data_IF_783058951438
#
_entry.id   IF_783058951438
#
_cell.length_a   1.000
_cell.length_b   1.000
_cell.length_c   1.000
_cell.angle_alpha   90.00
_cell.angle_beta   90.00
_cell.angle_gamma   90.00
#
_symmetry.space_group_name_H-M   'P 1'
#
loop_
_entity.id
_entity.type
_entity.pdbx_description
1 polymer ?
#
# COMPACT_ATOMS: atom_id res chain seq x y z
N UNK A 1 -33.19 28.83 -9.16
CA UNK A 1 -32.83 29.36 -8.10
C UNK A 1 -32.77 27.82 -6.97
N UNK A 2 -31.71 27.25 -8.08
CA UNK A 2 -29.96 27.26 -7.54
C UNK A 2 -29.45 26.57 -6.02
N UNK A 3 -29.33 25.40 -6.59
CA UNK A 3 -29.01 24.54 -5.74
C UNK A 3 -27.51 24.06 -6.23
N UNK A 4 -26.71 25.29 -6.18
CA UNK A 4 -25.38 24.74 -5.90
C UNK A 4 -24.82 24.29 -4.49
N UNK A 5 -25.40 23.37 -3.76
CA UNK A 5 -25.31 22.74 -2.83
C UNK A 5 -23.39 22.45 -3.16
N UNK A 6 -22.82 23.34 -2.39
CA UNK A 6 -21.26 23.18 -1.93
C UNK A 6 -21.09 21.77 -2.26
N UNK A 7 -19.81 20.95 -3.04
CA UNK A 7 -19.22 20.08 -2.84
C UNK A 7 -17.87 20.48 -2.00
N UNK A 8 -17.98 20.76 -0.91
CA UNK A 8 -17.19 21.23 0.58
C UNK A 8 -15.99 19.47 0.37
N UNK A 9 -15.03 19.76 0.46
CA UNK A 9 -13.87 18.69 0.56
C UNK A 9 -14.13 17.99 1.84
N UNK A 10 -14.30 16.57 1.33
CA UNK A 10 -15.07 15.50 2.36
C UNK A 10 -13.65 15.19 2.63
N UNK A 11 -12.74 15.22 2.55
CA UNK A 11 -11.23 15.02 2.82
C UNK A 11 -10.85 16.40 3.71
N UNK A 12 -11.02 16.89 4.80
CA UNK A 12 -10.44 17.57 5.31
C UNK A 12 -9.10 17.05 5.85
N UNK A 13 -8.19 17.75 5.75
CA UNK A 13 -6.64 17.47 6.34
C UNK A 13 -6.26 15.92 6.31
N UNK A 14 -6.34 16.30 4.07
CA UNK A 14 -5.88 14.80 3.33
C UNK A 14 -4.06 14.56 3.65
N UNK A 15 -3.73 13.48 4.37
CA UNK A 15 -2.09 13.54 4.24
C UNK A 15 -2.00 12.69 3.05
N UNK A 16 -1.28 13.04 2.04
CA UNK A 16 -0.34 11.84 1.43
C UNK A 16 1.15 11.31 1.94
N UNK A 17 1.09 10.46 2.22
CA UNK A 17 2.39 9.48 2.48
C UNK A 17 3.04 8.90 1.27
N UNK A 18 4.38 9.19 0.84
CA UNK A 18 5.18 8.94 -0.13
C UNK A 18 6.18 7.79 0.40
N UNK A 19 6.86 6.93 0.21
CA UNK A 19 7.73 6.13 0.52
C UNK A 19 9.02 5.95 -0.58
N UNK A 20 9.81 6.01 -0.74
CA UNK A 20 11.27 6.53 -1.60
C UNK A 20 12.19 5.71 -1.54
N UNK A 21 12.73 4.84 -1.96
CA UNK A 21 14.28 4.72 -1.91
C UNK A 21 14.93 4.40 -3.18
N UNK A 22 16.17 4.99 -3.31
CA UNK A 22 16.96 4.86 -4.82
C UNK A 22 16.28 5.07 -6.27
N UNK A 23 15.08 5.87 -6.12
CA UNK A 23 14.22 6.23 -7.41
C UNK A 23 14.33 7.30 -7.66
N UNK A 24 15.14 8.36 -7.60
CA UNK A 24 14.49 9.66 -7.59
C UNK A 24 13.78 10.19 -8.78
N UNK A 25 13.94 9.39 -10.51
CA UNK A 25 13.59 9.66 -11.37
C UNK A 25 12.15 9.47 -11.25
N UNK A 26 12.03 8.65 -10.57
CA UNK A 26 10.40 8.07 -10.52
C UNK A 26 9.79 8.87 -9.28
N UNK A 27 10.48 9.42 -8.26
CA UNK A 27 9.85 10.43 -7.52
C UNK A 27 9.67 11.35 -8.21
N UNK A 28 10.49 11.96 -9.40
CA UNK A 28 10.11 13.24 -9.84
C UNK A 28 9.45 13.60 -10.68
N UNK A 29 8.69 12.06 -11.35
CA UNK A 29 7.62 11.92 -12.37
C UNK A 29 6.33 12.03 -11.40
N UNK A 30 6.05 11.38 -10.33
CA UNK A 30 5.28 11.55 -8.70
C UNK A 30 5.02 12.86 -8.63
N UNK A 31 5.74 13.38 -8.41
CA UNK A 31 6.00 14.99 -7.96
C UNK A 31 5.23 15.78 -9.19
N UNK A 32 5.64 15.66 -10.50
CA UNK A 32 5.06 16.12 -11.59
C UNK A 32 3.54 16.08 -11.63
N UNK A 33 2.91 14.80 -11.60
CA UNK A 33 1.92 13.88 -11.64
C UNK A 33 1.02 14.74 -10.36
N UNK A 34 1.39 15.33 -9.38
CA UNK A 34 1.23 15.69 -8.27
C UNK A 34 0.79 17.12 -7.83
N UNK A 35 1.31 18.16 -8.92
CA UNK A 35 1.08 19.36 -9.32
C UNK A 35 0.31 19.41 -10.55
N UNK A 36 -0.11 18.82 -10.52
CA UNK A 36 -1.50 18.34 -11.53
C UNK A 36 -2.73 18.26 -11.10
N UNK A 37 -2.97 18.09 -9.45
CA UNK A 37 -4.19 17.85 -9.03
C UNK A 37 -5.01 18.92 -8.87
N UNK A 38 -6.05 18.87 -9.16
CA UNK A 38 -7.08 19.74 -9.24
C UNK A 38 -7.78 20.49 -7.57
N UNK A 39 -7.39 19.65 -7.10
CA UNK A 39 -7.70 19.61 -5.33
C UNK A 39 -6.09 19.62 -4.75
N UNK A 40 -5.70 20.41 -4.20
CA UNK A 40 -4.62 20.57 -3.08
C UNK A 40 -4.68 19.16 -1.90
N UNK A 41 -4.17 18.57 -1.49
CA UNK A 41 -3.73 17.72 -0.40
C UNK A 41 -2.74 18.46 0.84
N UNK A 42 -3.62 18.21 1.60
CA UNK A 42 -3.53 19.43 3.36
C UNK A 42 -1.95 19.11 3.76
N UNK A 43 -1.15 17.88 3.30
CA UNK A 43 -0.04 17.53 3.82
C UNK A 43 0.80 16.54 2.73
N UNK A 44 1.78 16.60 2.27
CA UNK A 44 2.96 15.37 1.54
C UNK A 44 3.98 15.11 2.62
N UNK A 45 3.95 14.06 3.13
CA UNK A 45 5.13 13.09 3.77
C UNK A 45 5.52 12.45 2.61
N UNK A 46 7.19 12.99 2.48
CA UNK A 46 7.99 12.17 1.88
C UNK A 46 8.91 11.33 2.48
N UNK A 47 8.84 9.99 2.71
CA UNK A 47 10.18 9.30 3.87
C UNK A 47 10.97 9.13 2.94
N UNK A 48 11.76 9.45 2.97
CA UNK A 48 13.33 8.55 1.97
C UNK A 48 14.39 7.72 2.77
N UNK A 49 13.81 6.44 2.58
CA UNK A 49 14.39 5.21 3.38
C UNK A 49 16.40 5.27 2.82
N UNK A 50 16.51 6.20 1.89
CA UNK A 50 17.72 6.35 1.55
C UNK A 50 18.52 7.48 2.45
N UNK A 51 17.93 8.60 2.26
CA UNK A 51 18.83 9.18 3.47
C UNK A 51 19.81 10.37 2.24
N UNK A 52 19.39 10.00 1.26
CA UNK A 52 20.08 11.32 0.64
C UNK A 52 20.39 12.96 -0.10
N UNK A 53 21.19 13.09 -0.05
CA UNK A 53 21.08 14.80 -0.68
C UNK A 53 20.41 15.31 -1.88
N UNK A 54 20.33 14.04 -2.69
CA UNK A 54 19.46 14.30 -3.83
C UNK A 54 18.56 14.60 -3.74
N UNK A 55 17.76 13.21 -2.86
CA UNK A 55 16.42 13.20 -2.62
C UNK A 55 15.91 14.24 -1.95
N UNK A 56 16.76 14.83 -1.02
CA UNK A 56 16.79 15.88 0.21
C UNK A 56 16.36 17.20 -1.05
N UNK A 57 17.07 17.26 -2.04
CA UNK A 57 17.46 18.80 -3.13
C UNK A 57 15.69 18.15 -4.00
N UNK A 58 15.53 17.20 -4.25
CA UNK A 58 13.92 16.90 -4.97
C UNK A 58 12.98 17.59 -4.28
N UNK A 59 12.94 16.79 -3.24
CA UNK A 59 11.71 17.09 -2.22
C UNK A 59 11.72 18.65 -1.84
N UNK A 60 12.83 19.58 -1.70
CA UNK A 60 13.35 20.93 -1.07
C UNK A 60 12.41 21.68 -2.48
N UNK A 61 12.97 21.20 -4.00
CA UNK A 61 12.32 22.26 -4.73
C UNK A 61 11.12 21.62 -5.14
N UNK A 62 10.70 20.74 -5.00
CA UNK A 62 8.81 20.50 -5.08
C UNK A 62 7.83 21.03 -4.06
N UNK A 63 8.74 21.32 -2.88
CA UNK A 63 7.74 21.90 -1.83
C UNK A 63 8.06 23.33 -1.97
N UNK A 64 8.59 24.39 -3.10
CA UNK A 64 8.94 25.41 -3.37
C UNK A 64 7.48 25.65 -4.25
N UNK A 65 7.59 24.20 -5.40
CA UNK A 65 6.66 24.74 -6.15
C UNK A 65 5.24 24.49 -5.74
N UNK A 66 4.95 23.09 -4.93
CA UNK A 66 3.47 23.21 -3.89
C UNK A 66 2.99 24.74 -3.40
N UNK A 67 4.31 25.23 -2.79
CA UNK A 67 4.12 26.77 -2.12
C UNK A 67 3.78 27.91 -3.07
N UNK A 68 4.07 27.80 -4.53
CA UNK A 68 3.79 28.74 -4.88
C UNK A 68 2.86 28.33 -5.79
N UNK A 69 2.18 27.38 -6.18
CA UNK A 69 0.76 26.78 -7.02
C UNK A 69 -0.54 26.78 -5.78
N UNK A 70 -0.08 25.89 -4.22
CA UNK A 70 -1.56 26.08 -3.69
C UNK A 70 -0.92 26.72 -2.26
N UNK A 71 -0.02 27.74 -2.24
CA UNK A 71 0.55 28.50 -0.79
C UNK A 71 0.52 27.58 0.13
N UNK A 72 0.82 27.77 1.11
CA UNK A 72 0.58 27.46 2.87
C UNK A 72 -0.33 26.82 3.17
N UNK A 73 -0.17 26.20 4.03
CA UNK A 73 -1.53 25.67 4.50
C UNK A 73 -1.66 25.85 6.12
N UNK A 74 -3.01 25.74 6.45
CA UNK A 74 -3.20 25.45 8.15
C UNK A 74 -2.06 25.01 8.90
N UNK A 75 -1.54 25.65 10.24
CA UNK A 75 -0.54 25.13 10.78
C UNK A 75 -0.91 23.69 11.44
N UNK A 76 -0.26 22.81 11.13
CA UNK A 76 -0.20 21.44 12.11
C UNK A 76 -0.13 21.29 13.47
N UNK A 77 -0.37 20.42 14.47
CA UNK A 77 0.12 20.51 15.60
C UNK A 77 1.28 20.68 16.05
N UNK A 78 1.98 20.85 15.39
CA UNK A 78 3.40 21.06 15.84
C UNK A 78 3.81 22.22 15.39
N UNK A 79 2.63 23.28 14.45
CA UNK A 79 2.85 24.53 14.15
C UNK A 79 3.61 25.38 12.90
N UNK A 80 3.21 23.59 12.19
CA UNK A 80 4.08 23.82 10.54
C UNK A 80 3.08 24.28 10.21
N UNK A 81 3.44 24.99 8.49
CA UNK A 81 2.30 25.97 7.66
C UNK A 81 3.04 25.02 5.90
N UNK A 82 4.08 24.01 6.13
CA UNK A 82 4.73 23.65 4.66
C UNK A 82 4.11 22.93 4.41
N UNK A 83 3.42 22.49 2.89
CA UNK A 83 2.94 21.45 2.35
C UNK A 83 3.41 20.39 2.32
N UNK A 84 4.42 20.43 2.05
CA UNK A 84 5.56 19.26 1.95
C UNK A 84 6.67 18.74 3.05
N UNK A 85 6.59 17.72 3.61
CA UNK A 85 7.27 17.36 5.17
C UNK A 85 8.41 15.94 4.53
N UNK A 86 9.80 16.35 4.44
CA UNK A 86 10.40 15.70 4.28
C UNK A 86 11.24 14.93 5.54
N UNK A 87 10.77 13.57 5.18
CA UNK A 87 11.40 12.40 6.59
C UNK A 87 11.98 11.42 6.18
N UNK A 88 13.77 12.13 6.46
CA UNK A 88 14.75 11.17 5.82
C UNK A 88 14.74 9.96 6.92
N UNK A 89 15.25 9.06 6.49
CA UNK A 89 15.38 8.15 7.68
C UNK A 89 16.85 7.34 7.83
N UNK A 90 17.39 7.06 9.31
CA UNK A 90 19.12 7.09 8.93
C UNK A 90 19.02 5.23 8.59
N UNK A 91 18.56 4.64 7.84
CA UNK A 91 18.66 3.36 7.48
C UNK A 91 17.48 2.93 6.71
N UNK A 92 17.83 1.99 5.65
CA UNK A 92 16.53 1.85 4.83
C UNK A 92 15.87 0.86 5.91
N UNK A 93 14.31 0.86 6.17
CA UNK A 93 13.73 0.37 6.92
C UNK A 93 12.63 -0.43 6.18
N UNK A 94 12.82 -0.63 4.89
CA UNK A 94 11.96 -1.31 4.13
C UNK A 94 10.15 -0.48 3.69
N UNK A 95 9.62 -0.73 2.92
CA UNK A 95 8.32 -0.51 2.48
C UNK A 95 6.93 -0.38 3.62
N UNK A 96 7.46 -1.37 4.22
CA UNK A 96 6.08 -1.28 5.27
C UNK A 96 6.97 -0.53 6.26
N UNK A 97 7.99 -0.46 6.76
CA UNK A 97 8.79 0.40 7.74
C UNK A 97 8.01 2.26 7.28
N UNK A 98 8.87 2.25 5.81
CA UNK A 98 8.45 3.86 5.51
C UNK A 98 6.91 3.83 5.70
N UNK A 99 6.06 3.25 5.44
CA UNK A 99 4.59 2.97 5.04
C UNK A 99 4.04 3.95 6.68
N UNK A 100 4.92 2.82 7.88
CA UNK A 100 4.53 3.14 9.35
C UNK A 100 5.13 3.94 9.58
N UNK A 101 6.09 4.82 9.62
CA UNK A 101 6.67 5.68 9.95
C UNK A 101 6.32 6.94 9.04
N UNK A 102 5.83 7.17 8.03
CA UNK A 102 5.15 8.26 7.49
C UNK A 102 3.42 8.23 7.35
N UNK A 103 2.73 7.51 7.82
CA UNK A 103 1.74 6.90 8.28
C UNK A 103 1.34 8.02 10.07
N UNK A 104 2.62 7.52 10.33
CA UNK A 104 2.77 7.85 11.78
C UNK A 104 2.83 9.73 11.96
N UNK A 105 4.00 9.67 11.25
CA UNK A 105 4.65 11.48 11.52
C UNK A 105 2.83 11.95 10.82
N UNK A 106 2.15 11.75 9.54
CA UNK A 106 1.32 12.33 8.92
C UNK A 106 0.17 12.74 10.76
N UNK A 107 0.11 11.38 11.48
CA UNK A 107 -1.09 11.09 12.42
C UNK A 107 -1.03 12.11 13.28
N UNK A 108 1.13 12.29 13.36
CA UNK A 108 1.24 13.33 14.46
C UNK A 108 1.10 14.65 14.22
N UNK A 109 0.69 14.92 12.77
CA UNK A 109 0.65 16.70 12.34
C UNK A 109 -0.66 16.69 12.26
N UNK A 110 -1.64 15.83 12.52
CA UNK A 110 -3.24 16.05 12.60
C UNK A 110 -4.05 15.95 11.05
N UNK A 111 -3.50 14.91 10.48
CA UNK A 111 -4.01 14.38 9.44
C UNK A 111 -5.25 13.74 9.92
N UNK A 112 -6.53 13.91 9.04
CA UNK A 112 -7.66 13.01 9.49
C UNK A 112 -7.61 11.87 8.07
N UNK A 113 -7.11 11.88 7.00
CA UNK A 113 -7.27 11.03 5.83
C UNK A 113 -5.60 10.25 5.77
N UNK A 114 -5.62 9.50 5.12
CA UNK A 114 -3.55 9.13 4.48
C UNK A 114 -4.52 8.27 3.16
N UNK A 115 -3.28 9.30 2.43
CA UNK A 115 -3.33 8.49 0.70
C UNK A 115 -2.06 8.30 0.62
N UNK A 116 -1.81 6.58 0.75
CA UNK A 116 -0.75 6.64 0.90
C UNK A 116 0.17 5.01 -0.21
N UNK A 117 1.38 5.82 -1.03
CA UNK A 117 1.99 5.62 -2.34
C UNK A 117 3.23 5.49 -2.30
N UNK A 118 3.55 4.23 -2.97
CA UNK A 118 5.02 4.14 -3.63
C UNK A 118 5.66 5.57 -4.17
N UNK A 119 6.93 5.33 -4.64
CA UNK A 119 7.58 6.10 -5.74
C UNK A 119 7.19 6.42 -7.22
N UNK A 120 6.53 4.60 -7.56
CA UNK A 120 6.58 4.42 -8.87
C UNK A 120 5.12 4.65 -9.49
N UNK A 121 4.08 5.55 -8.85
CA UNK A 121 3.43 6.00 -9.67
C UNK A 121 3.25 6.85 -9.71
N UNK A 122 2.03 7.58 -10.86
CA UNK A 122 1.50 8.94 -11.43
C UNK A 122 -0.01 9.03 -11.02
N UNK A 123 -0.44 10.13 -10.04
CA UNK A 123 -1.63 10.70 -9.53
C UNK A 123 -2.53 10.98 -10.97
N UNK A 124 -3.90 10.93 -11.09
CA UNK A 124 -4.37 11.66 -11.79
C UNK A 124 -5.37 12.77 -11.62
N UNK A 125 -5.41 13.56 -11.76
CA UNK A 125 -5.55 14.98 -11.39
C UNK A 125 -6.84 15.38 -10.64
N UNK A 126 -8.23 14.54 -10.96
CA UNK A 126 -9.25 14.61 -9.90
C UNK A 126 -8.97 13.11 -9.01
N UNK A 127 -7.73 12.56 -8.63
CA UNK A 127 -8.10 11.60 -7.82
C UNK A 127 -8.53 11.91 -6.23
N UNK A 128 -8.11 13.03 -5.90
CA UNK A 128 -8.76 13.68 -4.59
C UNK A 128 -9.60 13.58 -4.41
N UNK A 129 -10.55 14.41 -5.28
CA UNK A 129 -12.40 14.49 -5.55
C UNK A 129 -12.62 13.25 -6.08
N UNK A 130 -12.29 12.31 -6.57
CA UNK A 130 -12.66 11.16 -6.77
C UNK A 130 -12.70 10.14 -4.77
N UNK A 131 -11.35 10.57 -4.29
CA UNK A 131 -11.41 9.43 -3.03
C UNK A 131 -12.45 10.47 -1.84
N UNK A 132 -12.55 11.58 -1.78
CA UNK A 132 -13.55 12.83 -1.27
C UNK A 132 -14.91 12.07 -1.50
N UNK A 133 -16.00 12.09 -2.75
CA UNK A 133 -17.04 11.39 -2.71
C UNK A 133 -17.00 9.78 -2.46
N UNK A 134 -16.53 9.46 -2.36
CA UNK A 134 -16.44 7.72 -1.18
C UNK A 134 -16.19 7.95 -0.16
N UNK A 135 -14.69 9.03 0.54
CA UNK A 135 -15.01 9.11 2.21
C UNK A 135 -15.82 9.30 2.98
N UNK A 136 -17.05 9.75 2.64
CA UNK A 136 -18.50 10.29 2.74
C UNK A 136 -19.04 9.12 3.37
N UNK A 137 -18.64 7.19 2.94
CA UNK A 137 -19.55 6.52 2.97
C UNK A 137 -18.21 5.44 3.45
N UNK A 138 -17.05 5.25 3.39
CA UNK A 138 -16.14 4.47 3.82
C UNK A 138 -15.28 4.91 4.48
N UNK A 139 -14.57 3.98 5.64
CA UNK A 139 -13.49 4.25 6.57
C UNK A 139 -12.16 4.43 5.61
N UNK A 140 -12.37 3.28 4.71
CA UNK A 140 -10.60 2.75 4.31
C UNK A 140 -11.42 2.42 2.48
N UNK A 141 -10.53 2.92 1.67
CA UNK A 141 -11.29 3.36 0.23
C UNK A 141 -9.55 2.95 -0.82
N UNK A 142 -9.75 2.15 -1.99
CA UNK A 142 -9.08 1.49 -2.56
C UNK A 142 -9.58 1.54 -4.41
N UNK A 143 -8.79 2.98 -4.47
CA UNK A 143 -9.15 3.47 -6.26
C UNK A 143 -8.30 2.58 -6.88
N UNK A 144 -9.13 2.32 -8.40
CA UNK A 144 -8.81 1.69 -9.07
C UNK A 144 -7.79 2.10 -10.26
N UNK A 145 -6.44 1.84 -10.52
CA UNK A 145 -5.34 1.80 -11.01
C UNK A 145 -5.14 2.03 -13.02
N UNK A 146 -4.15 2.51 -13.84
CA UNK A 146 -3.92 2.04 -14.82
C UNK A 146 -2.84 1.19 -14.54
N UNK A 147 -1.95 0.47 -15.40
CA UNK A 147 -0.88 -0.24 -15.86
C UNK A 147 -0.40 0.83 -16.65
N UNK A 148 1.09 0.61 -16.49
CA UNK A 148 2.33 1.16 -17.34
C UNK A 148 1.71 1.69 -18.79
N UNK A 149 1.22 0.65 -19.08
CA UNK A 149 0.52 0.93 -20.77
C UNK A 149 -0.43 1.76 -21.24
N UNK A 150 -1.34 2.38 -19.84
CA UNK A 150 -2.66 2.65 -19.87
C UNK A 150 -3.93 1.83 -19.80
N UNK A 151 -3.95 0.69 -19.37
CA UNK A 151 -5.10 -0.37 -19.32
C UNK A 151 -5.20 -0.47 -18.22
N UNK A 152 -5.83 -0.77 -17.87
CA UNK A 152 -6.96 -1.46 -16.77
C UNK A 152 -5.30 -2.10 -16.03
N UNK A 153 -5.37 -2.11 -14.57
CA UNK A 153 -4.24 -2.40 -13.71
C UNK A 153 -5.23 -3.73 -12.99
N UNK A 154 -5.34 -4.94 -13.19
CA UNK A 154 -5.85 -6.10 -12.32
C UNK A 154 -5.50 -5.90 -11.19
N UNK A 155 -6.12 -5.81 -10.20
CA UNK A 155 -5.69 -6.37 -9.24
C UNK A 155 -6.58 -7.16 -7.35
N UNK A 156 -5.73 -8.26 -7.08
CA UNK A 156 -6.99 -9.02 -6.12
C UNK A 156 -7.08 -8.29 -4.85
N UNK A 157 -8.25 -7.84 -5.14
CA UNK A 157 -8.54 -7.28 -3.63
C UNK A 157 -9.37 -8.21 -2.32
N UNK A 158 -9.17 -9.39 -2.70
CA UNK A 158 -9.78 -10.32 -1.68
C UNK A 158 -8.61 -11.04 -1.25
N UNK A 159 -8.95 -11.25 -0.19
CA UNK A 159 -7.32 -12.46 0.30
C UNK A 159 -8.22 -13.31 1.47
N UNK A 160 -7.57 -14.66 1.06
CA UNK A 160 -8.05 -15.74 1.47
C UNK A 160 -7.83 -16.19 2.89
N UNK A 161 -8.38 -15.82 3.88
CA UNK A 161 -7.48 -16.01 5.18
C UNK A 161 -7.31 -17.51 5.69
N UNK A 162 -8.23 -18.18 5.23
CA UNK A 162 -7.66 -19.78 5.75
C UNK A 162 -6.78 -19.93 4.88
N UNK A 163 -6.29 -19.89 3.79
CA UNK A 163 -5.04 -20.01 3.07
C UNK A 163 -4.42 -19.21 3.28
N UNK A 164 -4.00 -17.94 3.61
CA UNK A 164 -3.34 -16.85 3.81
C UNK A 164 -2.49 -16.15 2.38
N UNK A 165 -3.60 -16.63 1.49
CA UNK A 165 -3.13 -16.11 0.10
C UNK A 165 -3.94 -14.92 -0.44
N UNK A 166 -3.94 -14.31 -1.62
CA UNK A 166 -4.63 -13.79 -2.39
C UNK A 166 -5.69 -14.32 -3.28
N UNK A 167 -6.96 -14.75 -2.79
CA UNK A 167 -8.12 -15.37 -3.76
C UNK A 167 -7.70 -15.27 -5.23
N UNK A 168 -7.23 -16.09 -6.11
CA UNK A 168 -6.96 -16.08 -7.81
C UNK A 168 -7.98 -15.47 -8.54
N UNK A 169 -8.88 -16.08 -7.65
CA UNK A 169 -10.87 -16.64 -8.63
C UNK A 169 -11.43 -15.52 -8.02
N UNK A 170 -10.82 -14.22 -7.52
CA UNK A 170 -11.70 -12.56 -7.63
C UNK A 170 -12.30 -11.89 -8.82
N UNK A 171 -13.21 -11.86 -9.31
CA UNK A 171 -13.48 -11.02 -10.54
C UNK A 171 -12.85 -9.70 -11.06
N UNK A 172 -12.76 -9.75 -11.80
CA UNK A 172 -11.83 -8.53 -12.21
C UNK A 172 -12.87 -7.29 -12.73
N UNK A 173 -14.10 -7.79 -13.45
CA UNK A 173 -14.66 -7.08 -14.02
C UNK A 173 -16.34 -6.51 -12.92
N UNK A 174 -16.68 -5.59 -13.08
CA UNK A 174 -17.62 -4.57 -12.58
C UNK A 174 -19.25 -5.51 -13.12
N UNK A 175 -19.98 -5.36 -12.15
CA UNK A 175 -21.44 -5.94 -12.33
C UNK A 175 -22.38 -4.52 -12.97
N UNK A 176 -23.13 -4.84 -14.22
CA UNK A 176 -24.17 -3.76 -14.07
C UNK A 176 -25.17 -2.96 -12.54
N UNK A 177 -24.40 -1.83 -12.11
CA UNK A 177 -25.20 -1.36 -11.23
C UNK A 177 -24.16 -1.49 -10.08
N UNK A 178 -23.21 -2.27 -10.39
CA UNK A 178 -22.00 -2.10 -8.54
C UNK A 178 -21.59 -1.06 -8.51
N UNK A 179 -21.53 -0.22 -7.71
CA UNK A 179 -21.38 1.19 -7.23
C UNK A 179 -19.76 1.04 -6.62
N UNK A 180 -19.68 -0.21 -5.88
CA UNK A 180 -18.07 -0.53 -5.72
C UNK A 180 -18.17 -2.04 -5.06
N UNK A 181 -16.99 -2.57 -4.79
CA UNK A 181 -16.73 -3.99 -4.10
C UNK A 181 -16.02 -4.18 -2.33
N UNK A 182 -16.65 -4.59 -1.94
CA UNK A 182 -15.95 -4.77 -0.31
C UNK A 182 -15.03 -5.49 -0.64
N UNK A 183 -13.70 -5.04 -0.20
CA UNK A 183 -12.37 -6.12 0.09
C UNK A 183 -12.11 -6.49 1.27
N UNK A 184 -11.41 -7.08 1.32
CA UNK A 184 -10.52 -7.47 2.71
C UNK A 184 -8.89 -7.13 2.63
N UNK A 185 -8.38 -6.49 1.54
CA UNK A 185 -7.35 -6.29 1.15
C UNK A 185 -7.31 -4.65 0.75
N UNK A 186 -5.82 -3.97 0.98
CA UNK A 186 -5.65 -2.85 0.75
C UNK A 186 -4.04 -2.91 -0.33
N UNK A 187 -3.96 -2.22 -0.42
CA UNK A 187 -2.82 -1.80 -2.00
C UNK A 187 -1.93 -0.36 -0.94
N UNK A 188 -0.63 -0.25 -0.86
CA UNK A 188 0.00 0.81 -0.34
C UNK A 188 0.15 1.61 -2.20
N UNK A 189 -0.24 0.87 -2.96
CA UNK A 189 0.05 1.88 -4.37
C UNK A 189 -1.28 3.34 -4.80
N UNK A 190 -1.73 3.49 -3.80
CA UNK A 190 -2.96 4.81 -3.65
C UNK A 190 -4.10 4.50 -2.64
N UNK A 191 -3.69 3.27 -1.80
CA UNK A 191 -4.79 2.81 -0.47
C UNK A 191 -5.26 4.39 0.05
N UNK A 192 -6.23 4.41 0.19
CA UNK A 192 -6.66 5.81 1.08
C UNK A 192 -7.92 5.20 2.66
N UNK A 193 -6.72 5.70 3.42
CA UNK A 193 -7.75 5.43 4.73
C UNK A 193 -7.98 6.91 5.63
N UNK A 194 -9.19 6.57 6.65
CA UNK A 194 -8.98 7.95 7.63
C UNK A 194 -8.30 7.48 8.89
N UNK A 195 -8.37 8.79 9.51
CA UNK A 195 -7.71 8.47 11.02
C UNK A 195 -8.51 7.74 12.02
N UNK A 196 -9.24 7.81 12.24
CA UNK A 196 -10.67 6.85 12.94
C UNK A 196 -10.41 5.10 12.56
N UNK A 197 -9.64 4.79 10.85
CA UNK A 197 -9.11 3.06 11.33
C UNK A 197 -7.83 3.56 11.66
N UNK A 198 -7.01 4.10 11.54
CA UNK A 198 -5.24 4.22 12.13
C UNK A 198 -5.30 3.92 13.65
N UNK A 199 -6.39 4.88 14.48
CA UNK A 199 -6.83 4.81 15.65
C UNK A 199 -7.34 3.47 16.16
N UNK A 200 -7.92 3.11 15.31
CA UNK A 200 -8.15 1.22 15.99
C UNK A 200 -7.26 0.33 15.63
N UNK A 201 -7.08 0.24 14.38
CA UNK A 201 -6.20 -0.58 13.90
C UNK A 201 -4.63 -0.58 14.21
N UNK A 202 -3.89 0.47 14.59
CA UNK A 202 -2.59 1.06 14.89
C UNK A 202 -1.80 1.55 13.35
N UNK A 203 -0.61 1.31 13.29
CA UNK A 203 0.01 2.16 12.11
C UNK A 203 0.71 0.42 11.22
N UNK A 204 0.91 0.61 10.52
CA UNK A 204 1.63 -0.24 9.59
C UNK A 204 2.55 -1.08 10.33
N UNK A 205 2.40 -2.65 10.34
CA UNK A 205 3.74 -3.10 10.87
C UNK A 205 4.80 -3.30 10.19
N UNK A 206 5.10 -2.52 10.67
CA UNK A 206 7.25 -2.44 10.36
C UNK A 206 8.04 -3.59 9.79
N UNK A 207 7.38 -4.77 10.87
CA UNK A 207 8.52 -5.47 11.29
C UNK A 207 8.19 -6.49 9.41
N UNK A 208 7.40 -6.49 8.56
CA UNK A 208 6.94 -7.17 7.20
C UNK A 208 7.81 -6.53 6.48
N UNK A 209 9.12 -5.43 6.67
CA UNK A 209 9.56 -4.87 5.57
C UNK A 209 9.43 -4.35 4.59
N UNK A 210 8.93 -5.67 3.58
CA UNK A 210 8.41 -5.46 2.13
C UNK A 210 7.29 -6.30 2.14
N UNK A 211 6.00 -6.37 1.30
CA UNK A 211 5.55 -7.53 0.65
C UNK A 211 4.68 -7.92 1.88
N UNK A 212 3.18 -7.87 1.32
CA UNK A 212 1.83 -8.21 2.44
C UNK A 212 1.67 -7.72 3.60
N UNK A 213 2.44 -6.15 3.97
CA UNK A 213 1.70 -4.98 4.87
C UNK A 213 0.57 -4.79 4.55
N UNK A 214 0.54 -4.05 3.67
CA UNK A 214 -0.66 -3.69 2.58
C UNK A 214 -1.98 -4.58 2.78
N UNK A 215 -1.47 -6.27 2.64
CA UNK A 215 -2.68 -7.21 2.57
C UNK A 215 -3.05 -6.82 4.29
N UNK A 216 -2.07 -6.85 5.05
CA UNK A 216 -2.54 -7.10 6.36
C UNK A 216 -3.72 -5.86 6.63
N UNK A 217 -2.84 -4.60 6.30
CA UNK A 217 -3.46 -3.02 6.59
C UNK A 217 -5.24 -3.30 6.49
N UNK A 218 -5.38 -4.09 5.15
CA UNK A 218 -6.87 -3.61 4.34
C UNK A 218 -7.50 -5.05 5.08
N UNK A 219 -6.58 -5.58 5.96
CA UNK A 219 -7.77 -7.12 6.48
C UNK A 219 -7.83 -6.33 7.47
N UNK A 220 -6.74 -5.92 8.61
CA UNK A 220 -7.49 -4.75 9.84
C UNK A 220 -8.29 -4.18 9.59
N UNK A 221 -8.43 -3.53 8.75
CA UNK A 221 -9.02 -1.86 8.41
C UNK A 221 -10.96 -2.67 8.02
N UNK A 222 -10.86 -3.91 7.42
CA UNK A 222 -12.16 -4.52 7.31
C UNK A 222 -12.68 -5.18 8.96
N UNK A 223 -12.08 -5.63 9.89
CA UNK A 223 -12.39 -5.70 11.22
C UNK A 223 -13.24 -4.61 11.71
N UNK A 224 -12.86 -3.04 11.63
CA UNK A 224 -13.11 -1.94 11.81
C UNK A 224 -14.37 -0.97 10.94
N UNK A 225 -14.35 -1.64 9.64
CA UNK A 225 -15.27 -0.56 8.85
C UNK A 225 -14.91 -1.30 7.49
N UNK A 226 -15.66 -1.23 6.62
CA UNK A 226 -15.84 -1.42 5.00
C UNK A 226 -14.83 -1.18 4.49
N UNK A 227 -13.98 -1.58 3.56
CA UNK A 227 -12.63 -1.77 2.83
C UNK A 227 -13.62 -1.77 1.53
N UNK A 228 -13.67 -0.22 0.37
CA UNK A 228 -13.82 -0.41 -0.78
C UNK A 228 -13.45 -0.30 -1.93
N UNK A 229 -13.60 -1.17 -2.73
CA UNK A 229 -12.65 -0.82 -3.91
C UNK A 229 -13.61 -0.33 -5.14
N UNK A 230 -13.29 1.10 -5.43
CA UNK A 230 -14.25 1.94 -5.87
C UNK A 230 -13.79 2.29 -7.43
N UNK A 231 -14.40 2.42 -8.64
CA UNK A 231 -14.66 2.15 -10.17
C UNK A 231 -13.62 3.29 -10.40
N UNK A 232 -13.48 4.33 -9.47
CA UNK A 232 -12.60 5.46 -9.42
C UNK A 232 -11.39 5.15 -10.09
N UNK A 233 -10.37 5.61 -11.73
CA UNK A 233 -9.10 5.46 -11.50
C UNK A 233 -8.73 6.47 -10.88
N UNK A 234 -7.70 6.62 -9.81
CA UNK A 234 -6.72 7.60 -8.82
C UNK A 234 -4.74 7.57 -9.01
N UNK A 235 -4.62 6.38 -9.64
CA UNK A 235 -3.36 6.40 -9.98
C UNK A 235 -2.79 5.46 -11.18
N UNK A 236 -1.91 5.80 -11.94
CA UNK A 236 -1.21 5.11 -12.69
C UNK A 236 0.17 4.55 -12.57
N UNK A 237 0.32 3.06 -13.05
CA UNK A 237 1.92 2.51 -12.62
C UNK A 237 3.01 3.02 -13.65
N UNK A 238 3.95 3.82 -13.18
CA UNK A 238 4.98 4.04 -14.00
C UNK A 238 6.07 3.12 -14.20
N UNK A 239 5.84 2.02 -14.15
CA UNK A 239 6.72 0.55 -14.54
C UNK A 239 5.69 -0.35 -14.79
N UNK A 240 6.15 -1.03 -16.45
CA UNK A 240 5.82 -2.32 -16.54
C UNK A 240 6.52 -3.46 -15.60
N UNK A 241 5.39 -4.13 -15.44
CA UNK A 241 5.91 -5.45 -15.10
C UNK A 241 5.80 -6.62 -16.12
N UNK A 242 6.49 -7.19 -16.42
CA UNK A 242 7.61 -7.94 -17.55
C UNK A 242 6.18 -9.29 -17.15
N UNK A 243 5.08 -9.33 -17.99
CA UNK A 243 4.05 -10.63 -17.73
C UNK A 243 4.39 -11.74 -18.48
N UNK A 244 5.11 -13.17 -18.10
CA UNK A 244 5.01 -13.96 -18.96
C UNK A 244 3.32 -14.63 -18.91
N UNK A 245 2.78 -14.54 -19.46
CA UNK A 245 1.79 -15.39 -19.52
C UNK A 245 1.52 -16.91 -19.91
N UNK A 246 1.06 -17.76 -19.32
CA UNK A 246 1.30 -19.14 -19.27
C UNK A 246 -0.17 -19.87 -19.47
N UNK A 247 -0.30 -19.66 -20.92
CA UNK A 247 -1.56 -19.85 -21.12
C UNK A 247 -2.73 -18.96 -20.83
N UNK A 248 -4.31 -19.36 -20.35
CA UNK A 248 -5.65 -19.05 -19.90
C UNK A 248 -4.97 -18.40 -18.42
N UNK A 249 -4.19 -18.84 -17.66
CA UNK A 249 -3.46 -18.58 -16.04
C UNK A 249 -2.82 -17.80 -16.06
N UNK A 250 -2.81 -16.67 -15.13
CA UNK A 250 -2.36 -15.35 -14.40
C UNK A 250 -1.02 -15.51 -14.84
N UNK A 251 -0.47 -14.71 -15.42
CA UNK A 251 1.20 -14.73 -15.58
C UNK A 251 2.18 -14.72 -14.09
N UNK A 252 3.02 -15.59 -14.54
CA UNK A 252 3.84 -16.09 -13.22
C UNK A 252 5.19 -15.20 -14.03
N UNK A 253 5.26 -14.19 -13.23
CA UNK A 253 6.35 -12.95 -13.13
C UNK A 253 7.31 -13.26 -12.63
N UNK A 254 9.21 -13.55 -13.29
CA UNK A 254 9.90 -13.46 -12.82
C UNK A 254 10.03 -12.81 -11.43
N UNK A 255 10.53 -13.30 -9.89
CA UNK A 255 10.89 -13.05 -8.92
C UNK A 255 11.81 -12.64 -8.37
N UNK A 256 12.49 -11.60 -7.33
CA UNK A 256 13.54 -11.99 -6.81
C UNK A 256 13.90 -12.43 -5.76
N UNK A 257 14.95 -13.12 -5.35
CA UNK A 257 15.29 -13.97 -4.21
C UNK A 257 14.59 -13.37 -2.36
N UNK A 258 14.91 -12.21 -3.07
CA UNK A 258 14.32 -11.08 -2.02
C UNK A 258 12.68 -11.11 -2.25
N UNK A 259 11.94 -11.27 -2.62
CA UNK A 259 10.45 -11.19 -2.67
C UNK A 259 10.29 -12.45 -2.42
N UNK A 260 10.90 -14.13 -2.71
CA UNK A 260 10.53 -15.19 -2.45
C UNK A 260 10.44 -15.44 -0.71
N UNK A 261 11.69 -15.08 -0.26
CA UNK A 261 11.98 -14.54 1.65
C UNK A 261 10.90 -14.03 2.43
N UNK A 262 10.93 -12.69 1.52
CA UNK A 262 9.89 -11.79 2.54
C UNK A 262 8.41 -12.23 2.40
N UNK A 263 7.72 -12.57 1.17
CA UNK A 263 6.49 -13.22 0.87
C UNK A 263 6.40 -14.46 1.81
N UNK A 264 6.86 -15.63 1.67
CA UNK A 264 6.93 -16.67 2.40
C UNK A 264 7.03 -16.40 3.93
N UNK A 265 8.34 -15.61 4.87
CA UNK A 265 8.22 -15.26 5.85
C UNK A 265 7.20 -14.39 6.48
N UNK A 266 6.59 -13.69 6.07
CA UNK A 266 5.06 -12.32 5.76
C UNK A 266 4.28 -13.15 6.50
N UNK A 267 4.11 -14.42 6.06
CA UNK A 267 3.05 -15.70 6.27
C UNK A 267 2.93 -15.81 7.68
N UNK A 268 3.58 -16.02 8.25
CA UNK A 268 4.12 -16.28 10.03
C UNK A 268 3.50 -14.93 10.34
N UNK A 269 3.25 -13.32 10.45
CA UNK A 269 3.07 -12.63 10.77
C UNK A 269 1.43 -12.86 10.48
N UNK A 270 0.82 -12.76 9.21
CA UNK A 270 -0.32 -13.07 8.42
C UNK A 270 -0.99 -13.59 9.74
N UNK A 271 -0.51 -15.05 9.78
CA UNK A 271 -1.24 -16.01 10.50
C UNK A 271 -1.09 -15.59 12.15
N UNK A 272 -0.49 -14.93 12.65
CA UNK A 272 -0.16 -14.36 13.91
C UNK A 272 -1.74 -13.26 14.36
N UNK A 273 -1.30 -12.79 13.23
CA UNK A 273 -2.96 -11.49 13.38
C UNK A 273 -4.21 -11.86 12.97
N UNK A 274 -4.50 -13.58 12.02
CA UNK A 274 -5.24 -14.28 11.77
C UNK A 274 -5.63 -14.67 12.86
N UNK A 275 -4.81 -15.32 13.97
CA UNK A 275 -4.85 -15.97 15.59
C UNK A 275 -5.59 -15.10 16.38
N UNK A 276 -5.40 -13.82 16.20
CA UNK A 276 -5.59 -12.99 17.39
C UNK A 276 -7.43 -12.65 16.83
N UNK A 277 -7.77 -12.42 15.68
CA UNK A 277 -8.72 -12.06 15.18
C UNK A 277 -9.76 -13.55 15.15
N UNK A 278 -9.40 -15.04 15.33
CA UNK A 278 -10.11 -16.14 14.76
C UNK A 278 -10.55 -16.59 13.13
N UNK A 279 -9.57 -16.09 12.31
CA UNK A 279 -9.88 -16.46 11.30
C UNK A 279 -8.32 -17.24 10.79
N UNK A 280 -7.71 -17.81 11.78
CA UNK A 280 -6.80 -18.90 11.79
C UNK A 280 -7.47 -20.43 11.10
N UNK A 281 -6.55 -20.76 10.01
CA UNK A 281 -7.23 -22.28 10.03
C UNK A 281 -5.84 -22.71 9.91
N UNK A 282 -5.61 -23.95 11.01
CA UNK A 282 -4.12 -24.51 10.78
C UNK A 282 -3.68 -25.66 9.35
N UNK A 283 -5.19 -26.52 8.84
CA UNK A 283 -5.22 -26.82 7.88
C UNK A 283 -4.69 -26.20 6.96
N UNK A 284 -6.31 -25.48 6.72
CA UNK A 284 -5.90 -24.60 5.56
C UNK A 284 -4.89 -23.56 5.22
N UNK A 285 -3.73 -22.85 6.08
CA UNK A 285 -2.46 -22.48 6.12
C UNK A 285 -1.70 -23.15 6.04
N UNK A 286 -1.81 -25.00 6.29
CA UNK A 286 -0.56 -25.46 5.74
C UNK A 286 -0.82 -25.83 3.96
N UNK A 287 -1.63 -25.77 3.72
CA UNK A 287 -2.25 -25.94 2.56
C UNK A 287 -2.09 -24.72 1.26
N UNK A 288 -2.29 -23.95 2.08
CA UNK A 288 -1.66 -22.39 1.17
C UNK A 288 -0.19 -22.26 1.28
N UNK A 289 0.62 -22.92 2.11
CA UNK A 289 1.95 -22.64 1.84
C UNK A 289 2.15 -23.96 1.23
N UNK A 290 2.02 -25.30 1.11
CA UNK A 290 1.96 -26.07 0.17
C UNK A 290 2.12 -25.36 -1.65
N UNK A 291 0.75 -24.21 -1.49
CA UNK A 291 0.26 -24.15 -2.95
C UNK A 291 1.31 -22.91 -3.19
N UNK A 292 2.20 -22.10 -1.87
CA UNK A 292 2.92 -21.27 -2.17
C UNK A 292 4.02 -21.98 -2.91
N UNK A 293 4.98 -22.70 -2.17
CA UNK A 293 5.71 -23.64 -2.39
C UNK A 293 5.72 -23.98 -3.66
N UNK A 294 4.43 -24.65 -4.33
CA UNK A 294 4.12 -25.13 -5.90
C UNK A 294 4.39 -24.43 -6.76
N UNK A 295 3.94 -23.39 -6.57
CA UNK A 295 3.94 -21.70 -7.22
C UNK A 295 5.27 -21.30 -7.49
N UNK A 296 6.16 -21.32 -6.52
CA UNK A 296 7.69 -20.73 -6.56
C UNK A 296 8.50 -21.79 -7.45
N UNK A 297 8.09 -22.99 -6.73
CA UNK A 297 8.79 -24.84 -7.79
C UNK A 297 8.22 -24.63 -9.19
N UNK A 298 7.15 -24.11 -9.70
CA UNK A 298 7.00 -23.66 -10.82
C UNK A 298 7.40 -22.69 -11.34
N UNK A 299 8.00 -21.51 -11.12
CA UNK A 299 8.51 -20.73 -11.77
C UNK A 299 10.09 -20.43 -11.83
N UNK A 300 10.71 -21.54 -10.57
CA UNK A 300 11.62 -21.67 -10.59
C UNK A 300 12.55 -22.40 -11.36
N UNK A 301 11.35 -23.68 -12.36
CA UNK A 301 11.68 -24.53 -13.29
C UNK A 301 11.20 -23.86 -14.67
N UNK A 302 10.74 -23.01 -14.38
CA UNK A 302 9.60 -22.30 -16.00
C UNK A 302 10.39 -21.15 -16.46
N UNK A 303 10.89 -20.02 -15.24
CA UNK A 303 10.81 -18.79 -15.44
C UNK A 303 12.36 -18.16 -15.00
N UNK A 304 12.64 -19.02 -13.98
CA UNK A 304 13.88 -18.24 -13.09
C UNK A 304 15.01 -19.42 -12.78
N UNK A 305 15.38 -20.02 -14.40
CA UNK A 305 16.24 -21.09 -13.97
C UNK A 305 17.33 -20.95 -13.79
N UNK A 306 17.91 -19.99 -13.50
CA UNK A 306 19.49 -19.69 -13.51
C UNK A 306 19.97 -20.03 -12.14
N UNK A 307 18.77 -19.81 -11.08
CA UNK A 307 19.23 -19.40 -10.03
C UNK A 307 18.53 -20.53 -8.76
N UNK A 308 18.44 -21.19 -9.16
CA UNK A 308 17.32 -22.04 -8.51
C UNK A 308 17.84 -22.91 -6.76
N UNK A 309 19.24 -23.22 -6.98
CA UNK A 309 19.82 -23.64 -5.64
C UNK A 309 19.42 -22.51 -4.36
N UNK A 310 20.33 -20.79 -5.12
CA UNK A 310 19.32 -19.22 -4.04
C UNK A 310 18.33 -19.65 -3.68
N UNK A 311 17.53 -19.59 -4.71
CA UNK A 311 16.25 -18.85 -4.93
C UNK A 311 15.60 -20.17 -4.14
N UNK A 312 15.69 -21.41 -3.88
CA UNK A 312 15.24 -22.34 -3.38
C UNK A 312 16.11 -21.84 -1.97
N UNK A 313 17.16 -21.96 -1.71
CA UNK A 313 17.76 -21.74 -0.13
C UNK A 313 16.72 -20.48 0.76
N UNK A 314 16.43 -19.48 -0.17
CA UNK A 314 15.80 -18.30 0.37
C UNK A 314 14.20 -18.24 0.76
N UNK A 315 13.33 -19.24 -0.35
CA UNK A 315 12.35 -19.59 0.14
C UNK A 315 12.21 -20.53 1.66
N UNK A 316 12.99 -21.50 1.34
CA UNK A 316 13.28 -22.59 2.74
C UNK A 316 13.73 -21.57 4.08
N UNK A 317 14.64 -20.35 4.31
CA UNK A 317 14.92 -20.25 5.08
C UNK A 317 13.73 -18.67 5.49
N UNK A 318 12.93 -18.45 4.61
CA UNK A 318 11.72 -17.33 4.66
C UNK A 318 10.57 -18.50 5.05
N UNK A 319 10.29 -19.76 4.49
CA UNK A 319 9.67 -20.69 5.53
C UNK A 319 10.28 -20.99 7.24
N UNK A 320 11.35 -20.96 7.20
CA UNK A 320 11.70 -21.25 8.56
C UNK A 320 10.81 -20.29 9.68
N UNK A 321 12.16 -18.83 8.98
CA UNK A 321 11.11 -17.74 9.59
C UNK A 321 9.81 -17.33 10.11
N UNK A 322 9.07 -18.01 8.91
CA UNK A 322 7.67 -17.80 9.31
C UNK A 322 7.07 -18.90 10.26
N UNK A 323 7.95 -20.08 10.19
CA UNK A 323 7.75 -20.84 11.77
C UNK A 323 7.88 -20.27 13.39
N UNK A 324 9.59 -19.97 13.13
CA UNK A 324 9.36 -19.25 14.36
C UNK A 324 8.50 -18.23 14.65
N UNK A 325 7.98 -17.02 14.17
CA UNK A 325 7.24 -15.97 13.96
C UNK A 325 5.91 -16.51 14.54
N UNK A 326 5.34 -17.84 13.15
CA UNK A 326 4.28 -18.51 14.32
C UNK A 326 4.23 -18.67 15.76
N UNK A 327 5.19 -19.23 15.74
CA UNK A 327 4.87 -20.17 17.54
C UNK A 327 6.11 -18.90 18.40
N UNK A 328 5.87 -17.69 18.18
CA UNK A 328 6.80 -16.56 19.38
C UNK A 328 5.49 -16.31 19.83
N UNK A 329 6.27 -16.78 21.29
CA UNK A 329 5.12 -16.66 22.45
C UNK A 329 4.76 -14.66 22.69
N UNK A 330 6.22 -14.42 22.67
CA UNK A 330 6.17 -12.99 23.24
C UNK A 330 5.76 -11.69 22.00
N UNK A 331 5.19 -12.40 21.00
CA UNK A 331 5.02 -11.64 19.86
C UNK A 331 3.62 -10.96 19.85
N UNK A 332 3.47 -9.82 19.53
CA UNK A 332 2.28 -8.26 20.18
C UNK A 332 1.87 -8.26 19.21
N UNK A 333 0.38 -7.91 18.09
CA UNK A 333 0.25 -6.74 17.19
C UNK A 333 1.01 -5.77 17.15
N UNK A 334 0.86 -4.54 16.59
CA UNK A 334 0.94 -3.45 16.65
C UNK A 334 -0.25 -2.65 17.43
N UNK A 335 0.01 -1.98 18.41
CA UNK A 335 -0.88 -1.27 19.59
C UNK A 335 -1.77 -0.15 18.64
N UNK A 336 -3.23 -0.63 18.83
CA UNK A 336 -3.97 0.84 18.59
C UNK A 336 -3.36 2.49 18.82
N UNK A 337 -3.97 3.45 18.45
CA UNK A 337 -3.36 4.94 18.59
C UNK A 337 -3.91 5.72 19.85
N UNK A 338 -3.48 6.23 20.56
CA UNK A 338 -4.74 6.86 21.40
C UNK A 338 -5.34 8.14 20.66
#
# INVERSE_FOLDING_TARGET
MTGAEELGICMERLAMVIVTYKRQELLERLFASILKLTEAPWRIVVVDNENSERTSGIVKQFGQECTELWGTTEPDEEGGTARVVYFPQTENIGGSGGFSRGVGKAYALGASWFWVMDDDVSVLPDAVTALGKWSKRFGAIQGQRYDADGGHFFWQYRFNTALAIYNPFSPSGWKPGEEYKECNALCFEGGCFSREVVKKIGLPDERFFIYLDDALYGYLASKVTTVALVPDYVVKREREVQNQSIGSVRQLNSTSDMTRYYITRNRGYLARYFQLYGDYNPVGYAFGTLLNFAKELIRLGLVDRGHFSSSWARLWAGYKDSKTILHDKDWKPMPPLA
#
